data_IF_468256315492
#
_entry.id   IF_468256315492
#
_cell.length_a   1.000
_cell.length_b   1.000
_cell.length_c   1.000
_cell.angle_alpha   90.00
_cell.angle_beta   90.00
_cell.angle_gamma   90.00
#
_symmetry.space_group_name_H-M   'P 1'
#
loop_
_entity.id
_entity.type
_entity.pdbx_description
1 polymer ?
#
# COMPACT_ATOMS: atom_id res chain seq x y z
N UNK A 1 27.71 -8.50 -0.75
CA UNK A 1 27.11 -7.60 -1.31
C UNK A 1 25.87 -7.05 -1.30
N UNK A 2 25.37 -6.19 -0.38
CA UNK A 2 24.18 -5.52 -0.58
C UNK A 2 23.32 -5.84 -1.62
N UNK A 3 22.51 -6.31 -1.17
CA UNK A 3 21.40 -6.95 -2.50
C UNK A 3 20.53 -5.38 -2.73
N UNK A 4 20.38 -4.33 -2.25
CA UNK A 4 19.31 -3.53 -2.11
C UNK A 4 20.21 -2.40 -2.28
N UNK A 5 21.68 -2.21 -2.96
CA UNK A 5 22.55 -0.74 -3.10
C UNK A 5 22.12 -0.15 -4.13
N UNK A 6 21.74 -1.08 -5.55
CA UNK A 6 20.91 -0.41 -6.46
C UNK A 6 20.09 0.68 -6.29
N UNK A 7 19.15 0.44 -4.98
CA UNK A 7 17.97 1.72 -4.98
C UNK A 7 17.86 2.82 -4.22
N UNK A 8 19.51 3.08 -3.61
CA UNK A 8 20.17 3.76 -2.61
C UNK A 8 19.87 4.96 -3.13
N UNK A 9 20.05 5.34 -4.75
CA UNK A 9 20.61 6.59 -5.11
C UNK A 9 18.68 7.08 -5.28
N UNK A 10 18.22 6.26 -5.79
CA UNK A 10 16.63 6.41 -6.38
C UNK A 10 15.96 7.05 -4.64
N UNK A 11 16.32 6.65 -3.74
CA UNK A 11 15.80 7.18 -2.19
C UNK A 11 16.12 8.48 -2.00
N UNK A 12 17.42 8.20 -2.12
CA UNK A 12 18.13 9.79 -2.09
C UNK A 12 18.18 11.12 -2.34
N UNK A 13 17.91 10.86 -3.60
CA UNK A 13 17.81 11.77 -5.06
C UNK A 13 16.64 12.11 -5.32
N UNK A 14 15.36 11.81 -4.59
CA UNK A 14 13.95 12.30 -4.63
C UNK A 14 13.70 13.45 -3.82
N UNK A 15 12.80 13.96 -4.52
CA UNK A 15 12.15 15.07 -3.79
C UNK A 15 11.33 14.59 -2.57
N UNK A 16 10.58 13.73 -2.27
CA UNK A 16 10.36 12.95 -1.39
C UNK A 16 10.34 11.53 -1.36
N UNK A 17 10.02 10.83 -0.29
CA UNK A 17 10.29 9.05 -0.25
C UNK A 17 8.80 8.98 0.75
N UNK A 18 8.09 7.66 0.15
CA UNK A 18 6.88 8.05 0.41
C UNK A 18 7.00 6.26 1.38
N UNK A 19 6.92 5.38 2.06
CA UNK A 19 6.93 4.19 3.23
C UNK A 19 5.72 4.02 3.05
N UNK A 20 5.03 2.74 2.39
CA UNK A 20 3.80 2.30 2.39
C UNK A 20 3.82 1.35 3.69
N UNK A 21 3.19 1.34 4.49
CA UNK A 21 3.18 0.18 5.88
C UNK A 21 2.06 -0.36 6.01
N UNK A 22 1.63 -1.60 6.02
CA UNK A 22 0.67 -2.52 6.30
C UNK A 22 0.70 -2.33 7.79
N UNK A 23 -0.88 -2.79 8.62
CA UNK A 23 -1.06 -2.86 9.88
C UNK A 23 -0.43 -4.59 10.00
N UNK A 24 0.06 -4.38 11.51
CA UNK A 24 0.23 -5.94 11.85
C UNK A 24 -1.41 -6.61 12.26
N UNK A 25 -1.74 -5.64 12.60
CA UNK A 25 -3.22 -6.11 13.39
C UNK A 25 -4.79 -5.23 13.42
N UNK A 26 -5.46 -5.78 13.28
CA UNK A 26 -7.09 -4.97 13.04
C UNK A 26 -7.83 -5.39 14.45
N UNK A 27 -7.53 -4.73 14.97
CA UNK A 27 -8.51 -5.65 16.58
C UNK A 27 -9.78 -4.40 16.57
N UNK A 28 -10.84 -5.19 17.84
CA UNK A 28 -11.77 -4.41 17.78
C UNK A 28 -11.36 -2.64 18.11
N UNK A 29 -10.87 -2.36 18.58
CA UNK A 29 -11.11 -0.69 19.27
C UNK A 29 -10.79 -0.48 17.45
N UNK A 30 -10.03 -0.61 17.02
CA UNK A 30 -9.94 -0.03 15.73
C UNK A 30 -11.13 -0.04 14.72
N UNK A 31 -11.65 -1.40 14.53
CA UNK A 31 -12.86 -1.66 13.88
C UNK A 31 -13.96 -0.93 14.48
N UNK A 32 -13.84 -0.58 15.85
CA UNK A 32 -15.25 0.68 16.35
C UNK A 32 -14.66 2.06 16.34
N UNK A 33 -13.72 2.33 16.06
CA UNK A 33 -12.82 3.47 15.76
C UNK A 33 -13.57 3.75 14.35
N UNK A 34 -13.25 3.39 13.11
CA UNK A 34 -13.46 2.77 11.95
C UNK A 34 -15.21 3.09 11.98
N UNK A 35 -15.72 2.28 12.21
CA UNK A 35 -17.52 2.62 12.00
C UNK A 35 -17.80 3.63 12.55
N UNK A 36 -17.22 4.51 13.97
CA UNK A 36 -17.26 5.90 14.67
C UNK A 36 -17.24 7.08 13.29
N UNK A 37 -15.99 6.81 12.59
CA UNK A 37 -15.53 8.05 11.78
C UNK A 37 -16.80 7.72 10.84
N UNK A 38 -16.89 6.43 10.25
CA UNK A 38 -18.09 6.80 9.18
C UNK A 38 -19.10 7.16 9.71
N UNK A 39 -19.51 6.78 10.93
CA UNK A 39 -21.08 7.45 11.22
C UNK A 39 -20.68 9.00 10.89
N UNK A 40 -19.85 9.47 11.83
CA UNK A 40 -19.34 10.81 11.79
C UNK A 40 -19.52 11.52 10.94
N UNK A 41 -18.56 10.85 9.34
CA UNK A 41 -19.20 11.24 7.82
C UNK A 41 -20.33 10.91 7.47
N UNK A 42 -21.24 10.78 8.33
CA UNK A 42 -22.68 10.58 7.45
C UNK A 42 -23.66 9.19 6.67
N UNK A 43 -21.94 8.59 7.11
CA UNK A 43 -22.83 6.85 5.93
C UNK A 43 -23.40 6.41 6.44
N UNK A 44 -23.94 6.37 7.56
CA UNK A 44 -25.40 5.65 8.24
C UNK A 44 -26.73 6.53 8.42
N UNK A 45 -27.69 6.14 7.25
CA UNK A 45 -29.17 6.92 7.37
C UNK A 45 -29.87 6.25 8.67
N UNK A 46 -29.36 4.91 9.38
CA UNK A 46 -30.07 4.29 10.11
C UNK A 46 -28.79 3.61 11.46
N UNK A 47 -29.08 4.34 12.70
CA UNK A 47 -28.23 3.13 14.02
C UNK A 47 -27.79 1.68 13.28
N UNK A 48 -28.85 1.00 13.18
CA UNK A 48 -28.67 -0.64 12.72
C UNK A 48 -27.82 -0.98 11.65
N UNK A 49 -27.55 0.01 10.49
CA UNK A 49 -26.52 0.30 9.85
C UNK A 49 -25.11 0.08 10.57
N UNK A 50 -25.25 1.04 11.50
CA UNK A 50 -23.57 1.30 11.90
C UNK A 50 -23.13 -0.29 12.56
N UNK A 51 -24.07 -0.79 13.71
CA UNK A 51 -23.86 -2.46 14.06
C UNK A 51 -23.92 -3.00 12.96
N UNK A 52 -24.13 -3.06 11.40
CA UNK A 52 -24.16 -3.90 10.71
C UNK A 52 -23.12 -3.77 10.03
N UNK A 53 -22.27 -3.10 9.62
CA UNK A 53 -21.32 -2.61 8.92
C UNK A 53 -20.06 -3.36 9.88
N UNK A 54 -20.14 -2.53 11.21
CA UNK A 54 -18.86 -3.06 12.11
C UNK A 54 -19.09 -4.45 12.06
N UNK A 55 -20.43 -5.75 12.63
CA UNK A 55 -20.58 -7.22 12.43
C UNK A 55 -20.21 -7.77 11.11
N UNK A 56 -20.44 -7.09 9.86
CA UNK A 56 -20.20 -7.66 8.95
C UNK A 56 -18.59 -7.45 8.76
N UNK A 57 -18.20 -6.08 8.50
CA UNK A 57 -16.33 -6.38 8.94
C UNK A 57 -15.53 -7.32 9.58
N UNK A 58 -15.98 -6.91 11.08
CA UNK A 58 -15.49 -8.08 12.14
C UNK A 58 -15.23 -9.31 11.59
N UNK A 59 -16.58 -10.08 10.69
CA UNK A 59 -16.91 -11.19 9.89
C UNK A 59 -15.59 -11.35 8.96
N UNK A 60 -15.01 -10.37 8.10
CA UNK A 60 -14.27 -10.70 7.19
C UNK A 60 -12.95 -10.50 7.60
N UNK A 61 -12.60 -9.77 8.67
CA UNK A 61 -11.49 -9.73 9.79
C UNK A 61 -11.25 -10.93 10.15
N UNK A 62 -11.87 -11.61 10.83
CA UNK A 62 -11.58 -13.02 11.87
C UNK A 62 -11.50 -14.12 10.67
N UNK A 63 -11.88 -13.94 9.67
CA UNK A 63 -11.85 -15.11 7.95
C UNK A 63 -10.66 -14.92 8.08
N UNK A 64 -9.81 -13.94 7.60
CA UNK A 64 -8.69 -13.51 7.45
C UNK A 64 -7.48 -13.91 8.26
N UNK A 65 -7.89 -13.60 9.48
CA UNK A 65 -7.06 -13.71 11.07
C UNK A 65 -7.06 -15.50 11.14
N UNK A 66 -8.15 -15.85 11.62
CA UNK A 66 -8.68 -16.69 12.21
C UNK A 66 -8.57 -18.11 11.30
N UNK A 67 -9.10 -18.39 10.20
CA UNK A 67 -9.33 -19.51 9.39
C UNK A 67 -8.22 -19.47 8.53
N UNK A 68 -8.45 -18.45 7.32
CA UNK A 68 -6.84 -18.55 6.31
C UNK A 68 -5.85 -18.24 6.71
N UNK A 69 -5.78 -17.62 7.82
CA UNK A 69 -4.61 -17.23 8.31
C UNK A 69 -3.43 -16.36 7.43
N UNK A 70 -4.20 -15.13 6.81
CA UNK A 70 -3.29 -14.87 5.65
C UNK A 70 -3.80 -13.30 5.70
N UNK A 71 -4.14 -12.68 7.18
CA UNK A 71 -3.73 -11.71 7.23
C UNK A 71 -2.95 -10.45 6.84
N UNK A 72 -1.68 -11.17 6.82
CA UNK A 72 -1.08 -10.16 6.56
C UNK A 72 -0.94 -10.20 4.82
N UNK A 73 -0.78 -11.07 4.43
CA UNK A 73 -0.95 -10.66 2.15
C UNK A 73 -2.23 -10.36 2.45
N UNK A 74 -3.62 -10.26 3.24
CA UNK A 74 -4.34 -9.61 2.56
C UNK A 74 -4.64 -8.01 3.05
N UNK A 75 -3.80 -7.85 4.38
CA UNK A 75 -3.54 -6.71 4.49
C UNK A 75 -2.75 -5.08 2.94
N UNK A 76 -1.43 -6.31 2.93
CA UNK A 76 -0.70 -6.10 1.90
C UNK A 76 -1.48 -5.39 0.29
N UNK A 77 -2.74 -6.16 0.44
CA UNK A 77 -3.26 -6.25 -0.84
C UNK A 77 -3.84 -4.90 -0.79
N UNK A 78 -4.25 -4.58 0.12
CA UNK A 78 -5.13 -3.18 0.38
C UNK A 78 -4.38 -1.88 0.03
N UNK A 79 -2.90 -2.53 0.70
CA UNK A 79 -1.86 -1.25 0.65
C UNK A 79 -1.20 -1.60 -1.12
N UNK A 80 -1.26 -2.40 -1.56
CA UNK A 80 -0.64 -2.72 -3.34
C UNK A 80 -1.95 -2.15 -4.04
N UNK A 81 -3.61 -1.91 -3.94
CA UNK A 81 -4.32 -1.02 -4.67
C UNK A 81 -4.18 0.28 -4.44
N UNK A 82 -3.76 0.76 -3.24
CA UNK A 82 -3.62 1.77 -2.83
C UNK A 82 -1.88 2.53 -3.58
N UNK A 83 -1.10 1.53 -3.91
CA UNK A 83 0.37 1.74 -4.62
C UNK A 83 -0.38 2.37 -6.39
N UNK A 84 -1.48 1.35 -6.57
CA UNK A 84 -1.88 1.33 -7.72
C UNK A 84 -2.34 2.74 -8.53
N UNK A 85 -3.02 3.41 -7.21
CA UNK A 85 -4.03 4.24 -7.47
C UNK A 85 -2.50 5.77 -7.13
N UNK A 86 -2.16 5.61 -6.26
CA UNK A 86 -0.76 6.89 -5.95
C UNK A 86 0.10 7.13 -7.04
N UNK A 87 0.41 5.55 -7.84
CA UNK A 87 1.51 5.92 -8.74
C UNK A 87 0.73 6.54 -10.29
N UNK A 88 -0.79 6.35 -10.40
CA UNK A 88 -1.51 6.92 -11.46
C UNK A 88 -1.65 8.36 -11.15
N UNK A 89 -1.75 8.54 -9.90
CA UNK A 89 -2.68 10.08 -9.47
C UNK A 89 -1.04 10.86 -9.77
N UNK A 90 0.16 10.60 -9.20
CA UNK A 90 1.07 10.97 -9.47
C UNK A 90 1.76 11.42 -10.61
N UNK A 91 1.51 10.26 -11.57
CA UNK A 91 2.24 10.59 -13.12
C UNK A 91 0.94 11.22 -13.89
N UNK A 92 -0.57 11.47 -13.26
CA UNK A 92 -1.49 12.55 -13.74
C UNK A 92 -1.20 13.96 -13.53
N UNK A 93 -0.39 14.10 -12.11
CA UNK A 93 0.46 15.10 -11.55
C UNK A 93 1.64 15.94 -12.53
N UNK A 94 2.00 15.12 -13.29
CA UNK A 94 3.15 15.09 -13.80
C UNK A 94 4.67 14.83 -13.05
N UNK A 95 4.55 14.16 -11.84
CA UNK A 95 5.33 13.24 -11.00
C UNK A 95 5.76 12.40 -11.57
N UNK A 96 7.50 12.35 -11.62
CA UNK A 96 7.79 11.02 -11.52
C UNK A 96 7.85 9.96 -10.33
N UNK A 97 7.69 9.09 -10.45
CA UNK A 97 7.86 7.65 -9.37
C UNK A 97 8.18 6.38 -9.69
N UNK A 98 9.27 5.93 -8.35
CA UNK A 98 9.73 4.75 -8.58
C UNK A 98 9.14 3.95 -7.35
N UNK A 99 8.43 2.90 -7.72
CA UNK A 99 7.72 1.95 -6.59
C UNK A 99 9.15 0.70 -6.28
N UNK A 100 9.38 0.35 -5.09
CA UNK A 100 10.75 -0.42 -4.84
C UNK A 100 10.26 -1.33 -3.75
N UNK A 101 10.31 -2.50 -3.93
CA UNK A 101 10.51 -4.03 -3.00
C UNK A 101 11.63 -4.50 -2.31
N UNK A 102 12.49 -3.79 -3.59
CA UNK A 102 14.08 -4.26 -3.09
C UNK A 102 14.58 -3.34 -2.06
N UNK A 103 14.60 -3.40 -0.83
CA UNK A 103 14.94 -2.73 0.38
C UNK A 103 15.13 -3.86 1.69
N UNK A 104 15.64 -3.33 2.80
CA UNK A 104 15.59 -4.41 3.83
C UNK A 104 14.19 -3.82 4.81
N UNK A 105 13.04 -3.92 4.60
CA UNK A 105 11.94 -4.40 5.91
C UNK A 105 12.69 -4.21 7.05
N UNK A 106 13.32 -4.93 7.92
CA UNK A 106 13.74 -4.72 8.82
C UNK A 106 14.66 -3.31 9.68
N UNK A 107 15.56 -3.12 8.58
CA UNK A 107 16.21 -2.02 9.36
C UNK A 107 15.11 -0.80 8.95
N UNK A 108 14.52 -0.62 7.94
CA UNK A 108 13.27 0.50 8.15
C UNK A 108 12.04 0.16 9.17
N UNK A 109 11.64 -0.73 9.32
CA UNK A 109 10.86 -1.13 10.33
C UNK A 109 11.04 -0.67 11.83
N UNK A 110 12.60 -0.83 11.89
CA UNK A 110 13.65 -0.78 12.71
C UNK A 110 13.81 1.27 13.04
N UNK A 111 14.32 1.46 12.00
CA UNK A 111 14.40 2.89 12.21
C UNK A 111 13.32 3.59 12.46
N UNK A 112 12.26 3.28 12.17
CA UNK A 112 11.22 4.14 12.16
C UNK A 112 10.07 3.90 12.78
N UNK A 113 10.61 3.01 14.00
CA UNK A 113 9.83 2.08 14.64
C UNK A 113 8.12 1.65 14.70
N UNK A 114 8.63 1.61 13.07
CA UNK A 114 7.03 0.72 12.80
C UNK A 114 6.38 -0.37 13.70
N UNK A 115 7.02 -1.58 14.28
CA UNK A 115 5.99 -2.40 14.79
C UNK A 115 6.13 -1.96 15.93
N UNK A 116 6.14 -1.20 17.18
CA UNK A 116 5.84 -0.59 18.01
C UNK A 116 4.77 0.09 17.73
N UNK A 117 4.67 0.98 16.55
CA UNK A 117 3.47 1.33 16.18
C UNK A 117 2.25 1.03 15.73
N UNK A 118 2.58 -0.83 15.55
CA UNK A 118 1.52 -1.51 15.00
C UNK A 118 1.63 -1.73 13.27
N UNK A 119 2.61 -1.45 12.86
CA UNK A 119 2.67 -1.43 11.14
C UNK A 119 3.76 -2.04 10.89
N UNK A 120 4.19 -2.83 9.55
CA UNK A 120 5.26 -3.01 8.57
C UNK A 120 5.10 -2.74 7.75
N UNK A 121 6.60 -2.29 7.19
CA UNK A 121 6.52 -1.24 5.51
C UNK A 121 6.96 -2.65 5.03
N UNK A 122 6.03 -2.25 3.81
CA UNK A 122 6.13 -3.03 2.42
C UNK A 122 6.33 -2.84 0.86
N UNK A 123 6.19 -1.50 0.68
CA UNK A 123 6.81 -1.02 -0.39
C UNK A 123 7.31 0.36 -0.11
N UNK A 124 8.09 0.55 -0.93
CA UNK A 124 9.43 2.72 -1.04
C UNK A 124 8.52 2.76 -2.12
N UNK A 125 8.12 4.35 -2.27
CA UNK A 125 7.82 4.78 -3.85
C UNK A 125 8.79 6.08 -3.69
N UNK A 126 9.69 6.21 -4.17
CA UNK A 126 10.41 7.38 -4.69
C UNK A 126 9.88 8.48 -5.58
N UNK A 127 9.20 9.83 -4.87
CA UNK A 127 8.82 11.14 -6.12
C UNK A 127 9.51 12.24 -5.93
N UNK A 128 9.64 12.57 -7.10
CA UNK A 128 10.01 13.99 -7.82
C UNK A 128 9.91 13.81 -9.31
N UNK A 129 11.16 14.42 -9.56
CA UNK A 129 11.29 14.41 -11.28
C UNK A 129 13.10 13.64 -11.80
N UNK A 130 12.62 13.42 -13.00
CA UNK A 130 13.44 12.37 -12.85
C UNK A 130 15.09 12.68 -13.39
N UNK A 131 16.16 12.72 -13.31
CA UNK A 131 17.23 12.97 -13.99
C UNK A 131 17.08 13.16 -15.53
N UNK A 132 18.02 14.09 -16.50
CA UNK A 132 18.34 14.29 -17.49
C UNK A 132 18.80 12.82 -18.21
N UNK A 133 19.64 11.92 -17.58
CA UNK A 133 20.43 10.49 -17.75
C UNK A 133 19.54 9.78 -17.33
N UNK A 134 18.27 9.56 -16.53
CA UNK A 134 17.50 8.54 -16.68
C UNK A 134 17.42 7.42 -18.42
N UNK A 135 18.18 7.00 -18.03
CA UNK A 135 18.07 5.89 -19.19
C UNK A 135 16.90 5.38 -19.37
N UNK A 136 16.16 5.39 -18.62
CA UNK A 136 14.27 4.74 -18.13
C UNK A 136 13.58 5.65 -19.02
N UNK A 137 13.93 6.33 -18.99
CA UNK A 137 12.73 7.90 -19.70
C UNK A 137 12.84 7.66 -20.92
N UNK A 138 13.53 7.32 -21.56
CA UNK A 138 13.51 7.33 -23.24
C UNK A 138 12.95 5.97 -23.58
N UNK A 139 12.83 4.89 -22.97
CA UNK A 139 12.55 3.32 -23.30
C UNK A 139 11.28 3.44 -23.64
N UNK A 140 10.86 2.56 -24.64
CA UNK A 140 8.97 2.49 -24.96
C UNK A 140 8.60 1.32 -23.83
N UNK A 141 7.74 1.62 -23.25
CA UNK A 141 7.09 0.76 -22.32
C UNK A 141 6.83 -0.58 -22.91
N UNK A 142 7.20 -1.56 -22.16
CA UNK A 142 6.88 -3.18 -22.76
C UNK A 142 5.51 -3.90 -21.70
N UNK A 143 4.88 -4.69 -22.90
CA UNK A 143 3.52 -5.37 -21.95
C UNK A 143 3.45 -5.99 -22.65
N UNK A 144 2.98 -7.76 -22.17
CA UNK A 144 2.31 -8.69 -22.70
C UNK A 144 1.08 -8.30 -23.70
N UNK A 145 1.04 -8.89 -24.54
CA UNK A 145 0.29 -8.62 -25.92
C UNK A 145 -1.62 -8.91 -25.29
N UNK A 146 -2.56 -8.01 -25.86
CA UNK A 146 -3.42 -8.34 -25.35
C UNK A 146 -4.52 -9.83 -25.31
N UNK A 147 -4.09 -10.50 -26.29
CA UNK A 147 -4.40 -11.65 -26.61
C UNK A 147 -4.02 -12.73 -25.18
N UNK A 148 -2.66 -12.63 -24.82
CA UNK A 148 -2.23 -13.29 -23.42
C UNK A 148 -2.90 -12.81 -22.15
N UNK A 149 -3.14 -12.14 -22.22
CA UNK A 149 -3.77 -11.35 -20.71
C UNK A 149 -5.19 -10.74 -20.25
N UNK A 150 -6.11 -11.29 -21.33
CA UNK A 150 -7.36 -11.04 -21.51
C UNK A 150 -8.03 -12.13 -22.33
N UNK A 151 -8.85 -12.70 -21.32
CA UNK A 151 -9.70 -14.09 -22.66
C UNK A 151 -11.58 -13.00 -22.54
N UNK A 152 -11.82 -13.49 -23.59
CA UNK A 152 -13.05 -12.30 -23.63
C UNK A 152 -14.36 -13.38 -23.62
N UNK A 153 -14.93 -13.51 -22.62
CA UNK A 153 -16.22 -14.59 -22.49
C UNK A 153 -17.37 -13.87 -22.77
#
# INVERSE_FOLDING_TARGET
>A
MEIFHYNRDKIFDASAVVIFSRRLDVNEDYLLHLVDVEDKDKRFIKPDFKTRAHEVRSMFVNLHKEVLKDFNVWTDKQLYLNLGHFLLGAAAMGLDTLAMEGFNNKIIDEEFLLREKGFASSIIVAVGYHREDDFNKSLSKSRLPKNEIIERV
#
